data_IF_541210432584
#
_entry.id   IF_541210432584
#
_cell.length_a   1.000
_cell.length_b   1.000
_cell.length_c   1.000
_cell.angle_alpha   90.00
_cell.angle_beta   90.00
_cell.angle_gamma   90.00
#
_symmetry.space_group_name_H-M   'P 1'
#
loop_
_entity.id
_entity.type
_entity.pdbx_description
1 polymer ?
#
# COMPACT_ATOMS: atom_id res chain seq x y z
N UNK A 1 11.37 1.95 20.99
CA UNK A 1 9.70 2.69 21.03
C UNK A 1 8.64 2.13 20.35
N UNK A 2 8.90 0.38 20.17
CA UNK A 2 7.94 -0.49 19.83
C UNK A 2 6.75 -0.86 21.34
N UNK A 3 7.74 -0.50 22.53
CA UNK A 3 6.88 -1.21 23.47
C UNK A 3 6.11 -0.37 24.56
N UNK A 4 5.70 0.36 24.67
CA UNK A 4 4.65 1.52 24.33
C UNK A 4 2.83 1.22 24.31
N UNK A 5 3.18 0.47 23.08
CA UNK A 5 1.75 0.03 21.97
C UNK A 5 1.97 -1.24 21.90
N UNK A 6 2.83 -2.10 22.32
CA UNK A 6 2.86 -3.87 21.97
C UNK A 6 1.05 -4.40 22.23
N UNK A 7 0.75 -4.92 21.56
CA UNK A 7 -0.43 -6.02 22.04
C UNK A 7 -1.63 -4.73 22.29
N UNK A 8 -1.53 -3.47 21.93
CA UNK A 8 -3.11 -3.01 21.63
C UNK A 8 -3.34 -2.44 20.76
N UNK A 9 -4.57 -2.22 20.64
CA UNK A 9 -5.45 -1.66 19.00
C UNK A 9 -5.41 -0.19 19.32
N UNK A 10 -4.99 0.24 18.28
CA UNK A 10 -4.57 1.95 18.27
C UNK A 10 -5.46 2.16 17.26
N UNK A 11 -6.20 2.03 16.28
CA UNK A 11 -7.18 2.44 15.23
C UNK A 11 -8.31 1.32 14.99
N UNK A 12 -9.30 1.56 14.46
CA UNK A 12 -10.58 1.18 14.15
C UNK A 12 -10.91 1.54 12.29
N UNK A 13 -10.81 0.66 11.54
CA UNK A 13 -11.04 1.14 10.04
C UNK A 13 -12.14 0.98 10.18
N UNK A 14 -12.32 1.89 8.96
CA UNK A 14 -14.14 2.08 8.80
C UNK A 14 -14.64 0.56 7.99
N UNK A 15 -13.87 -0.17 7.45
CA UNK A 15 -13.86 -1.62 6.94
C UNK A 15 -13.22 -2.76 7.30
N UNK A 16 -13.75 -3.86 7.24
CA UNK A 16 -13.07 -5.05 7.26
C UNK A 16 -12.02 -5.43 6.74
N UNK A 17 -10.62 -5.49 6.41
CA UNK A 17 -9.53 -5.61 5.77
C UNK A 17 -10.29 -6.99 5.27
N UNK A 18 -9.68 -7.30 3.91
CA UNK A 18 -9.54 -8.68 2.87
C UNK A 18 -8.95 -9.42 3.62
N UNK A 19 -8.92 -10.99 3.64
CA UNK A 19 -8.35 -11.72 4.49
C UNK A 19 -6.69 -11.74 4.23
N UNK A 20 -6.38 -11.08 3.14
CA UNK A 20 -4.80 -11.19 2.74
C UNK A 20 -4.04 -9.95 3.70
N UNK A 21 -5.06 -8.74 4.11
CA UNK A 21 -4.43 -7.72 4.56
C UNK A 21 -4.44 -7.78 6.36
N UNK A 22 -5.64 -8.69 6.33
CA UNK A 22 -6.51 -9.12 7.79
C UNK A 22 -5.14 -9.59 8.66
N UNK A 23 -4.35 -10.36 7.99
CA UNK A 23 -3.30 -10.77 8.82
C UNK A 23 -2.44 -9.63 8.70
N UNK A 24 -1.86 -9.03 8.35
CA UNK A 24 -0.79 -7.54 8.51
C UNK A 24 -1.48 -6.84 9.42
N UNK A 25 -2.93 -6.77 8.93
CA UNK A 25 -3.47 -4.81 10.52
C UNK A 25 -3.20 -5.91 11.63
N UNK A 26 -3.50 -6.86 11.64
CA UNK A 26 -3.62 -7.70 13.26
C UNK A 26 -2.36 -7.98 13.44
N UNK A 27 -0.90 -8.08 12.81
CA UNK A 27 0.42 -8.20 13.41
C UNK A 27 0.71 -7.66 14.73
N UNK A 28 0.69 -8.46 16.21
CA UNK A 28 0.62 -7.88 17.37
C UNK A 28 -0.06 -7.55 17.89
N UNK A 29 -0.79 -7.38 17.43
CA UNK A 29 -2.52 -7.60 18.39
C UNK A 29 -3.05 -9.00 18.86
N UNK A 30 -3.31 -9.11 19.68
CA UNK A 30 -4.00 -10.69 20.27
C UNK A 30 -5.48 -10.99 19.47
N UNK A 31 -5.41 -12.03 19.31
CA UNK A 31 -6.67 -12.49 17.76
C UNK A 31 -7.96 -12.14 18.85
N UNK A 32 -8.44 -11.75 20.29
CA UNK A 32 -9.64 -11.40 20.33
C UNK A 32 -10.13 -9.79 20.52
N UNK A 33 -8.91 -9.06 19.47
CA UNK A 33 -9.65 -7.76 18.92
C UNK A 33 -10.38 -8.16 17.89
N UNK A 34 -11.41 -7.48 17.44
CA UNK A 34 -12.38 -7.70 16.08
C UNK A 34 -10.91 -7.11 14.85
N UNK A 35 -11.32 -7.74 13.82
CA UNK A 35 -10.66 -8.12 12.53
C UNK A 35 -10.55 -6.21 11.95
N UNK A 36 -11.48 -5.24 12.58
CA UNK A 36 -11.37 -3.85 12.37
C UNK A 36 -10.38 -3.31 13.03
N UNK A 37 -9.73 -3.86 13.77
CA UNK A 37 -8.33 -3.35 14.52
C UNK A 37 -7.38 -3.47 14.05
N UNK A 38 -6.46 -2.41 13.80
CA UNK A 38 -5.15 -2.46 13.67
C UNK A 38 -3.85 -2.19 14.62
N UNK A 39 -2.55 -2.85 14.20
CA UNK A 39 -1.73 -2.12 15.30
C UNK A 39 -0.72 -1.25 14.99
N UNK A 40 -0.24 -0.60 16.21
CA UNK A 40 1.03 0.19 15.70
C UNK A 40 2.05 0.08 14.60
N UNK A 41 2.22 -0.96 14.16
CA UNK A 41 3.19 -1.34 13.43
C UNK A 41 2.75 -1.32 11.86
N UNK A 42 1.21 -2.08 11.98
CA UNK A 42 0.48 -1.43 10.60
C UNK A 42 0.88 -0.34 10.42
N UNK A 43 0.14 1.02 10.97
CA UNK A 43 0.19 2.52 11.10
C UNK A 43 1.66 2.77 10.64
N UNK A 44 2.46 2.61 11.37
CA UNK A 44 3.95 2.99 11.24
C UNK A 44 4.39 2.69 10.09
N UNK A 45 4.23 1.03 9.61
CA UNK A 45 4.53 0.93 8.17
C UNK A 45 3.99 1.42 7.15
N UNK A 46 2.94 1.51 6.87
CA UNK A 46 1.93 2.42 5.72
C UNK A 46 1.98 3.88 6.04
N UNK A 47 2.79 4.01 6.92
CA UNK A 47 2.65 5.61 7.18
C UNK A 47 3.93 5.90 6.46
N UNK A 48 5.31 5.44 6.68
CA UNK A 48 6.52 5.00 6.52
C UNK A 48 6.92 4.26 5.14
N UNK A 49 5.81 3.71 4.24
CA UNK A 49 5.75 4.10 2.93
C UNK A 49 4.93 4.85 2.27
N UNK A 50 4.12 5.46 2.73
CA UNK A 50 3.24 6.65 2.40
C UNK A 50 3.88 7.72 2.08
N UNK A 51 4.96 8.39 3.14
CA UNK A 51 5.57 9.01 3.17
C UNK A 51 6.71 8.82 2.15
N UNK A 52 7.79 7.86 1.93
CA UNK A 52 8.57 7.56 1.23
C UNK A 52 7.91 7.89 -0.44
N UNK A 53 6.34 7.44 -0.65
CA UNK A 53 5.96 7.62 -2.04
C UNK A 53 5.77 9.26 -2.41
N UNK A 54 5.18 9.87 -1.41
CA UNK A 54 4.85 10.97 -1.26
C UNK A 54 6.16 12.07 -1.46
N UNK A 55 7.21 11.42 -0.54
CA UNK A 55 8.14 12.47 -0.58
C UNK A 55 9.10 12.13 -1.73
N UNK A 56 9.12 10.95 -2.14
CA UNK A 56 9.79 10.88 -3.61
C UNK A 56 8.84 11.71 -4.86
N UNK A 57 7.60 11.93 -4.58
CA UNK A 57 6.90 12.68 -5.83
C UNK A 57 7.10 14.31 -5.69
N UNK A 58 6.88 14.70 -4.38
CA UNK A 58 7.03 15.72 -3.77
C UNK A 58 8.51 16.32 -3.86
N UNK A 59 9.74 15.45 -4.03
CA UNK A 59 11.12 16.29 -3.81
C UNK A 59 12.06 15.06 -5.32
N UNK A 60 10.90 14.91 -5.69
CA UNK A 60 11.13 14.88 -7.65
C UNK A 60 11.46 15.91 -7.79
N UNK A 61 12.02 16.68 -8.13
CA UNK A 61 12.23 17.92 -9.34
C UNK A 61 11.82 16.76 -10.56
N UNK A 62 10.50 17.11 -11.12
CA UNK A 62 10.17 16.40 -12.51
C UNK A 62 10.79 16.36 -13.38
N UNK A 63 11.70 14.92 -13.75
CA UNK A 63 12.11 15.18 -14.68
C UNK A 63 11.18 14.72 -15.76
N UNK A 64 11.30 16.06 -16.90
CA UNK A 64 10.61 16.34 -17.61
C UNK A 64 9.94 15.21 -18.23
N UNK A 65 8.48 15.14 -18.97
CA UNK A 65 7.81 14.49 -19.54
C UNK A 65 8.24 13.65 -21.02
N UNK A 66 9.02 12.54 -20.35
CA UNK A 66 10.15 11.68 -21.03
C UNK A 66 10.89 10.97 -21.25
N UNK A 67 11.88 11.40 -19.66
CA UNK A 67 12.94 10.39 -19.07
C UNK A 67 11.64 9.45 -17.64
N UNK A 68 11.82 8.40 -18.09
CA UNK A 68 11.39 6.90 -17.44
C UNK A 68 11.75 7.10 -16.04
N UNK A 69 10.33 7.91 -15.41
CA UNK A 69 10.89 8.06 -13.59
C UNK A 69 11.77 6.45 -13.60
N UNK A 70 12.87 6.64 -12.41
CA UNK A 70 13.73 5.73 -11.76
C UNK A 70 12.30 5.47 -10.21
N UNK A 71 11.07 5.06 -10.40
CA UNK A 71 9.96 4.86 -9.36
C UNK A 71 10.21 3.35 -8.95
N UNK A 72 9.61 3.18 -8.28
CA UNK A 72 9.68 1.96 -7.54
C UNK A 72 8.80 0.68 -8.61
N UNK A 73 8.07 1.64 -9.16
CA UNK A 73 6.71 1.00 -10.22
C UNK A 73 7.94 0.53 -11.48
N UNK A 74 9.16 1.38 -11.83
CA UNK A 74 9.78 1.06 -13.04
C UNK A 74 10.84 -0.13 -12.80
N UNK A 75 10.82 -0.84 -11.82
CA UNK A 75 11.89 -1.84 -11.47
C UNK A 75 11.57 -2.98 -12.21
N UNK A 76 11.81 -3.96 -12.93
CA UNK A 76 11.35 -4.86 -13.46
C UNK A 76 10.45 -6.03 -13.04
N UNK A 77 11.13 -6.39 -11.81
CA UNK A 77 10.41 -6.93 -10.83
C UNK A 77 8.95 -6.33 -10.21
N UNK A 78 8.86 -4.96 -10.33
CA UNK A 78 7.41 -4.78 -9.93
C UNK A 78 6.54 -4.79 -11.10
N UNK A 79 7.28 -4.37 -12.32
CA UNK A 79 6.26 -4.86 -13.58
C UNK A 79 5.60 -6.18 -13.69
N UNK A 80 6.66 -7.39 -13.09
CA UNK A 80 6.75 -8.82 -13.04
C UNK A 80 5.08 -8.81 -11.90
N UNK A 81 5.41 -8.91 -10.74
CA UNK A 81 4.48 -8.48 -9.80
C UNK A 81 3.32 -7.91 -10.83
N UNK A 82 3.17 -6.51 -10.90
CA UNK A 82 2.02 -6.53 -11.73
C UNK A 82 1.12 -7.11 -12.65
N UNK A 83 1.94 -7.79 -13.86
CA UNK A 83 1.73 -8.70 -14.63
C UNK A 83 1.26 -9.66 -13.32
N UNK A 84 1.35 -10.61 -12.81
CA UNK A 84 0.89 -11.54 -12.00
C UNK A 84 -0.37 -11.07 -11.13
N UNK A 85 -0.56 -9.70 -10.72
CA UNK A 85 -1.53 -9.58 -9.67
C UNK A 85 -2.56 -8.75 -10.72
N UNK A 86 -2.66 -9.28 -12.35
CA UNK A 86 -3.61 -9.69 -13.30
C UNK A 86 -4.20 -8.02 -13.49
N UNK A 87 -3.58 -6.80 -13.45
CA UNK A 87 -4.12 -5.58 -13.30
C UNK A 87 -3.79 -5.21 -14.85
N UNK A 88 -3.59 -6.01 -15.81
CA UNK A 88 -3.78 -5.51 -17.33
C UNK A 88 -4.57 -5.70 -17.77
N UNK A 89 -5.61 -6.18 -17.37
CA UNK A 89 -7.53 -6.56 -17.95
C UNK A 89 -8.33 -5.39 -17.96
N UNK A 90 -7.98 -5.10 -16.66
CA UNK A 90 -8.51 -3.66 -15.85
C UNK A 90 -8.23 -2.57 -16.60
N UNK A 91 -6.84 -2.90 -17.43
CA UNK A 91 -6.37 -1.29 -17.76
C UNK A 91 -6.97 -1.38 -19.32
N UNK A 92 -6.95 -2.03 -19.68
CA UNK A 92 -7.12 -2.62 -21.25
C UNK A 92 -8.90 -2.53 -21.29
N UNK A 93 -9.48 -2.93 -20.85
CA UNK A 93 -11.35 -2.39 -20.88
C UNK A 93 -11.33 -0.79 -20.16
N UNK A 94 -10.61 -0.15 -18.91
CA UNK A 94 -10.79 1.03 -18.70
C UNK A 94 -10.58 1.70 -20.23
N UNK A 95 -9.10 1.77 -20.96
CA UNK A 95 -8.61 2.40 -21.32
C UNK A 95 -9.67 2.56 -23.19
N UNK A 96 -10.79 0.89 -23.08
CA UNK A 96 -12.19 0.55 -23.80
C UNK A 96 -12.85 1.69 -23.95
N UNK A 97 -13.18 1.48 -22.80
CA UNK A 97 -14.10 2.61 -22.03
C UNK A 97 -14.07 4.35 -22.33
N UNK A 98 -12.85 4.41 -22.13
CA UNK A 98 -12.76 6.08 -22.46
C UNK A 98 -12.36 6.74 -24.20
N UNK A 99 -12.38 5.34 -25.34
CA UNK A 99 -12.16 5.50 -26.72
C UNK A 99 -13.53 5.73 -27.31
N UNK A 100 -14.48 5.41 -26.67
CA UNK A 100 -16.00 5.44 -27.35
C UNK A 100 -16.84 6.65 -26.83
#
# INVERSE_FOLDING_TARGET
MGAKYAGQAVAVLPFVPISFFRKFTKRGLPEEFPDNCCSILFVYMMCTLSVRVLAGQIFTVHPPSGVRSTSFMDTAKAQKLMKSFGVEEELKEARKMFSS
#
